data_IF_143031440153
#
_entry.id   IF_143031440153
#
_cell.length_a   1.000
_cell.length_b   1.000
_cell.length_c   1.000
_cell.angle_alpha   90.00
_cell.angle_beta   90.00
_cell.angle_gamma   90.00
#
_symmetry.space_group_name_H-M   'P 1'
#
loop_
_entity.id
_entity.type
_entity.pdbx_description
1 polymer ?
#
# COMPACT_ATOMS: atom_id res chain seq x y z
N UNK A 1 -2.49 -23.89 -2.28
CA UNK A 1 -2.90 -22.14 -2.15
C UNK A 1 -2.87 -21.13 -0.64
N UNK A 2 -4.02 -21.82 0.09
CA UNK A 2 -3.91 -21.29 1.06
C UNK A 2 -2.24 -20.31 2.33
N UNK A 3 -1.44 -21.28 2.08
CA UNK A 3 -0.56 -21.11 3.20
C UNK A 3 0.53 -20.24 2.47
N UNK A 4 0.67 -19.90 0.91
CA UNK A 4 1.56 -19.23 0.05
C UNK A 4 1.16 -18.29 0.10
N UNK A 5 -0.45 -17.49 0.56
CA UNK A 5 -0.79 -16.66 0.09
C UNK A 5 -0.74 -16.14 1.81
N UNK A 6 -0.55 -16.24 2.26
CA UNK A 6 -0.59 -16.18 3.51
C UNK A 6 1.05 -15.71 4.08
N UNK A 7 1.49 -16.58 3.56
CA UNK A 7 3.04 -15.97 3.81
C UNK A 7 3.50 -14.84 2.80
N UNK A 8 2.52 -14.91 1.11
CA UNK A 8 3.23 -13.52 0.64
C UNK A 8 2.78 -12.15 1.19
N UNK A 9 1.06 -12.14 1.77
CA UNK A 9 0.87 -11.13 2.10
C UNK A 9 1.53 -10.66 3.06
N UNK A 10 2.06 -11.58 3.72
CA UNK A 10 3.50 -11.23 5.27
C UNK A 10 4.51 -10.69 4.91
N UNK A 11 5.04 -11.31 3.90
CA UNK A 11 6.47 -10.73 3.35
C UNK A 11 5.99 -9.36 2.67
N UNK A 12 5.03 -9.28 2.12
CA UNK A 12 4.75 -7.57 1.49
C UNK A 12 4.15 -6.96 2.15
N UNK A 13 3.60 -6.92 3.07
CA UNK A 13 3.38 -6.26 4.65
C UNK A 13 4.51 -5.95 4.97
N UNK A 14 5.76 -6.50 5.12
CA UNK A 14 6.92 -6.01 5.90
C UNK A 14 7.32 -5.17 4.84
N UNK A 15 7.53 -5.66 3.70
CA UNK A 15 8.54 -4.71 2.67
C UNK A 15 7.66 -3.38 2.74
N UNK A 16 6.34 -3.12 2.52
CA UNK A 16 5.58 -2.23 2.56
C UNK A 16 5.79 -1.35 3.37
N UNK A 17 6.07 -2.03 4.81
CA UNK A 17 6.75 -0.91 6.12
C UNK A 17 8.12 -0.49 5.85
N UNK A 18 8.75 -1.42 5.04
CA UNK A 18 9.88 -0.95 4.33
C UNK A 18 10.07 0.08 3.66
N UNK A 19 9.01 0.35 2.76
CA UNK A 19 9.36 0.85 1.70
C UNK A 19 8.43 2.30 2.04
N UNK A 20 7.79 2.70 2.93
CA UNK A 20 7.32 3.76 3.95
C UNK A 20 8.62 4.51 4.80
N UNK A 21 9.23 3.24 5.55
CA UNK A 21 10.45 3.90 6.54
C UNK A 21 11.50 4.49 5.22
N UNK A 22 11.50 3.88 4.48
CA UNK A 22 12.85 3.94 3.27
C UNK A 22 12.07 5.57 2.43
N UNK A 23 10.93 5.99 2.77
CA UNK A 23 10.13 7.37 2.09
C UNK A 23 10.47 8.61 3.06
N UNK A 24 10.23 7.91 4.14
CA UNK A 24 10.75 9.29 5.23
C UNK A 24 11.98 9.51 5.50
N UNK A 25 12.64 8.55 5.33
CA UNK A 25 14.52 8.64 5.48
C UNK A 25 14.95 9.60 3.84
N UNK A 26 14.16 9.30 2.87
CA UNK A 26 14.83 9.71 1.87
C UNK A 26 14.12 11.21 1.72
N UNK A 27 12.84 11.36 2.20
CA UNK A 27 12.42 12.68 2.37
C UNK A 27 13.16 13.56 2.93
N UNK A 28 13.62 13.55 4.20
CA UNK A 28 14.40 13.77 4.67
C UNK A 28 16.11 14.12 4.40
N UNK A 29 16.95 13.27 3.85
CA UNK A 29 18.26 13.21 4.04
C UNK A 29 18.44 12.65 2.54
N UNK A 30 17.91 12.44 1.70
CA UNK A 30 18.21 11.11 0.66
C UNK A 30 18.30 12.37 -0.68
N UNK A 31 19.25 11.58 -1.68
CA UNK A 31 19.11 12.10 -2.71
C UNK A 31 17.56 11.65 -3.72
N UNK A 32 17.31 12.55 -4.53
CA UNK A 32 16.05 12.19 -5.05
C UNK A 32 16.70 12.71 -6.46
N UNK A 33 16.42 11.28 -7.34
CA UNK A 33 17.44 11.38 -8.79
C UNK A 33 16.20 11.22 -9.65
N UNK A 34 15.36 12.37 -10.46
CA UNK A 34 13.99 12.03 -11.32
C UNK A 34 13.19 13.35 -11.53
N UNK A 35 12.14 13.23 -11.79
CA UNK A 35 10.85 14.35 -11.39
C UNK A 35 9.70 13.73 -10.43
N UNK A 36 9.70 12.24 -9.74
CA UNK A 36 8.81 11.73 -9.69
C UNK A 36 7.63 12.48 -8.36
N UNK A 37 8.43 13.42 -7.86
CA UNK A 37 7.71 14.30 -7.37
C UNK A 37 6.49 15.28 -7.59
N UNK A 38 7.58 15.98 -8.78
CA UNK A 38 6.79 16.68 -9.91
C UNK A 38 6.02 15.76 -10.62
N UNK A 39 5.83 14.89 -11.01
CA UNK A 39 4.95 13.66 -11.75
C UNK A 39 3.68 13.18 -11.21
N UNK A 40 4.20 12.81 -9.99
CA UNK A 40 2.74 12.22 -9.40
C UNK A 40 2.49 12.90 -8.24
N UNK A 41 3.08 13.53 -7.43
CA UNK A 41 2.54 15.24 -6.62
C UNK A 41 2.08 16.18 -7.03
N UNK A 42 2.34 16.44 -8.64
CA UNK A 42 2.77 17.92 -8.77
C UNK A 42 3.44 18.87 -8.10
N UNK A 43 4.38 18.45 -7.63
CA UNK A 43 5.35 19.52 -6.54
C UNK A 43 6.19 20.23 -7.82
N UNK A 44 6.48 21.47 -7.41
CA UNK A 44 7.40 21.99 -8.06
C UNK A 44 8.66 21.20 -8.23
N UNK A 45 9.45 21.05 -7.18
CA UNK A 45 10.62 20.26 -7.84
C UNK A 45 10.66 18.92 -6.75
N UNK A 46 11.63 17.90 -6.66
CA UNK A 46 12.09 17.09 -5.85
C UNK A 46 13.12 17.79 -4.71
N UNK A 47 13.06 18.90 -4.61
CA UNK A 47 13.70 19.53 -2.57
C UNK A 47 12.28 20.54 -2.48
N UNK A 48 10.81 20.33 -3.28
CA UNK A 48 10.12 21.25 -2.11
C UNK A 48 9.77 20.93 -0.72
N UNK A 49 9.89 21.78 0.43
CA UNK A 49 9.81 21.55 1.61
C UNK A 49 8.49 21.19 2.02
N UNK A 50 7.62 22.00 1.74
CA UNK A 50 6.43 21.75 1.77
C UNK A 50 5.55 20.31 1.76
N UNK A 51 5.80 19.71 0.50
CA UNK A 51 5.76 18.30 -0.07
C UNK A 51 6.26 17.53 0.64
N UNK A 52 7.43 17.45 0.83
CA UNK A 52 8.48 16.52 1.61
C UNK A 52 7.83 16.33 3.03
N UNK A 53 7.24 17.73 3.74
CA UNK A 53 6.66 17.40 5.03
C UNK A 53 5.35 16.98 5.09
N UNK A 54 4.80 16.79 3.88
CA UNK A 54 3.39 16.11 3.89
C UNK A 54 3.72 14.18 3.37
N UNK A 55 5.05 14.24 2.73
CA UNK A 55 5.27 12.89 2.61
C UNK A 55 5.66 12.49 4.47
N UNK A 56 6.56 13.31 4.63
CA UNK A 56 6.96 12.22 5.90
C UNK A 56 5.59 12.20 6.80
N UNK A 57 4.59 13.22 6.93
CA UNK A 57 3.48 12.81 7.80
C UNK A 57 2.98 11.98 7.42
N UNK A 58 2.60 11.60 6.20
CA UNK A 58 1.57 10.52 5.57
C UNK A 58 2.46 8.95 5.64
N UNK A 59 3.89 9.28 5.78
CA UNK A 59 4.44 7.99 5.80
C UNK A 59 4.40 7.62 7.56
N UNK A 60 4.59 8.62 8.32
CA UNK A 60 4.18 8.34 9.96
C UNK A 60 3.25 8.20 10.44
N UNK A 61 2.13 8.24 9.82
CA UNK A 61 1.19 7.59 9.79
C UNK A 61 0.76 6.04 9.34
N UNK A 62 1.00 6.10 8.77
CA UNK A 62 1.30 4.08 7.92
C UNK A 62 2.50 3.71 9.03
N UNK A 63 3.33 4.45 9.58
CA UNK A 63 4.40 3.46 10.44
C UNK A 63 3.32 3.12 11.99
N UNK A 64 3.25 4.02 12.18
CA UNK A 64 2.17 4.56 13.69
C UNK A 64 0.52 3.04 13.49
N UNK A 65 0.37 3.51 12.37
CA UNK A 65 -0.51 2.35 11.87
C UNK A 65 -0.72 0.81 12.04
N UNK A 66 0.70 0.28 11.19
CA UNK A 66 1.42 -0.65 11.21
C UNK A 66 2.08 -1.30 12.97
N UNK A 67 2.23 -0.20 13.29
CA UNK A 67 2.72 -0.60 15.16
C UNK A 67 1.58 -0.91 15.79
N UNK A 68 0.22 -1.08 15.59
CA UNK A 68 -0.93 -1.43 16.45
C UNK A 68 -1.47 -2.20 15.59
N UNK A 69 -1.06 -3.53 15.62
CA UNK A 69 -1.65 -4.27 14.84
C UNK A 69 -2.96 -4.74 15.66
N UNK A 70 -3.82 -5.03 14.67
CA UNK A 70 -5.50 -5.68 15.80
C UNK A 70 -5.08 -7.36 15.76
N UNK A 71 -5.31 -8.26 17.12
CA UNK A 71 -5.27 -9.03 17.11
C UNK A 71 -6.52 -9.91 17.15
N UNK A 72 -7.58 -9.42 17.33
CA UNK A 72 -9.17 -9.96 17.90
C UNK A 72 -10.20 -9.67 16.72
N UNK A 73 -10.82 -10.12 16.13
CA UNK A 73 -11.90 -10.04 15.32
C UNK A 73 -13.08 -9.98 16.49
N UNK A 74 -13.42 -8.65 16.68
CA UNK A 74 -13.88 -8.19 17.50
C UNK A 74 -13.79 -7.29 18.57
N UNK A 75 -13.93 -5.66 18.63
CA UNK A 75 -13.81 -4.77 19.33
C UNK A 75 -12.50 -4.62 19.51
N UNK A 76 -11.65 -5.23 18.99
CA UNK A 76 -10.37 -4.81 19.42
C UNK A 76 -9.02 -3.27 18.52
N UNK A 77 -8.53 -2.68 19.15
CA UNK A 77 -8.19 -1.63 18.63
C UNK A 77 -6.94 -1.85 17.40
N UNK A 78 -6.69 -1.34 16.38
CA UNK A 78 -5.71 -1.34 15.76
C UNK A 78 -5.80 -1.52 14.21
N UNK A 79 -4.67 -1.98 13.19
CA UNK A 79 -5.15 -2.25 11.83
C UNK A 79 -5.32 -3.96 11.66
N UNK A 80 -6.00 -4.44 10.73
CA UNK A 80 -6.31 -6.05 10.31
C UNK A 80 -6.24 -5.87 8.79
N UNK A 81 -4.95 -6.85 8.42
CA UNK A 81 -5.31 -7.25 6.97
C UNK A 81 -5.84 -8.38 6.79
N UNK A 82 -7.03 -8.17 5.64
CA UNK A 82 -7.33 -10.10 5.63
C UNK A 82 -7.19 -9.97 4.12
N UNK A 83 -7.18 -11.37 3.85
CA UNK A 83 -6.73 -11.73 2.25
C UNK A 83 -8.68 -11.85 1.66
N UNK A 84 -9.65 -11.20 2.21
CA UNK A 84 -10.80 -11.92 2.12
C UNK A 84 -12.39 -10.80 2.39
N UNK A 85 -13.26 -10.54 1.70
CA UNK A 85 -14.22 -9.45 2.13
C UNK A 85 -15.58 -10.90 2.66
N UNK A 86 -14.99 -11.73 3.14
CA UNK A 86 -16.32 -12.68 3.49
C UNK A 86 -16.55 -12.33 4.91
N UNK A 87 -16.56 -11.68 5.55
CA UNK A 87 -16.92 -11.00 6.83
C UNK A 87 -17.79 -9.85 6.19
N UNK A 88 -18.06 -9.28 4.89
CA UNK A 88 -18.99 -8.56 4.71
C UNK A 88 -19.81 -8.67 4.26
N UNK A 89 -21.15 -8.31 4.54
CA UNK A 89 -22.52 -8.79 3.86
C UNK A 89 -22.81 -7.48 3.30
N UNK A 90 -23.50 -8.00 1.88
CA UNK A 90 -24.24 -6.65 1.61
C UNK A 90 -25.40 -5.91 2.07
N UNK A 91 -25.44 -4.50 1.82
CA UNK A 91 -26.89 -3.85 2.41
C UNK A 91 -27.69 -3.90 1.20
N UNK A 92 -26.84 -3.28 0.50
CA UNK A 92 -27.32 -2.33 -0.84
C UNK A 92 -25.57 -2.66 -1.47
N UNK A 93 -26.06 -3.82 -2.51
CA UNK A 93 -24.83 -4.29 -3.19
C UNK A 93 -25.12 -3.19 -4.98
N UNK A 94 -25.88 -2.70 -5.58
CA UNK A 94 -25.87 -2.19 -6.42
C UNK A 94 -25.47 -0.54 -6.17
N UNK A 95 -25.20 -0.20 -4.68
CA UNK A 95 -24.49 1.25 -4.35
C UNK A 95 -23.49 0.81 -3.80
N UNK A 96 -22.91 -0.46 -3.65
CA UNK A 96 -21.20 -1.08 -2.49
C UNK A 96 -21.84 -0.91 -1.64
N UNK A 97 -22.27 -0.63 -0.77
CA UNK A 97 -22.60 -1.02 0.74
C UNK A 97 -22.88 -2.51 1.35
N UNK A 98 -21.96 -2.65 2.56
CA UNK A 98 -21.98 -3.93 3.08
C UNK A 98 -22.07 -3.62 4.62
N UNK A 99 -22.26 -4.24 5.53
CA UNK A 99 -22.26 -4.50 6.66
C UNK A 99 -21.16 -5.26 6.90
N UNK A 100 -20.10 -5.21 8.09
CA UNK A 100 -19.17 -5.83 8.77
C UNK A 100 -19.76 -6.74 9.80
N UNK A 101 -19.84 -8.05 9.39
CA UNK A 101 -20.70 -9.03 10.89
C UNK A 101 -19.81 -9.19 11.78
N UNK A 102 -18.40 -9.18 11.63
CA UNK A 102 -17.16 -9.29 12.88
C UNK A 102 -17.27 -8.03 13.97
N UNK A 103 -17.40 -6.83 13.59
CA UNK A 103 -17.09 -5.71 14.17
C UNK A 103 -18.18 -4.65 14.20
N UNK A 104 -19.16 -5.46 15.01
CA UNK A 104 -20.65 -4.37 15.26
C UNK A 104 -21.67 -4.42 14.37
N UNK A 105 -21.44 -4.94 12.89
CA UNK A 105 -22.01 -4.39 12.10
C UNK A 105 -21.69 -2.62 11.72
N UNK A 106 -20.95 -2.45 11.54
CA UNK A 106 -20.69 -1.35 10.71
C UNK A 106 -20.44 -1.79 9.44
N UNK A 107 -21.38 -0.27 8.93
CA UNK A 107 -21.82 -0.19 7.95
C UNK A 107 -20.33 0.51 6.56
N UNK A 108 -20.11 -0.31 5.88
CA UNK A 108 -19.15 -0.02 5.13
C UNK A 108 -19.53 0.58 3.65
N UNK A 109 -18.87 1.76 2.82
CA UNK A 109 -19.08 2.14 2.07
C UNK A 109 -17.77 1.85 0.80
N UNK A 110 -17.75 0.29 0.03
CA UNK A 110 -16.87 -0.04 -1.42
C UNK A 110 -16.49 1.16 -2.51
N UNK A 111 -15.42 1.55 -2.90
CA UNK A 111 -15.35 2.15 -4.26
C UNK A 111 -15.80 0.94 -5.43
N UNK A 112 -16.13 2.10 -6.35
CA UNK A 112 -16.91 1.71 -7.76
C UNK A 112 -15.98 1.54 -8.48
N UNK A 113 -14.72 0.30 -9.17
CA UNK A 113 -14.41 0.40 -10.63
C UNK A 113 -15.00 0.34 -11.77
N UNK A 114 -15.67 -0.84 -11.32
CA UNK A 114 -16.37 -1.73 -12.15
C UNK A 114 -17.29 -2.57 -11.84
N UNK A 115 -18.22 -3.01 -12.64
CA UNK A 115 -18.88 -4.39 -11.79
C UNK A 115 -19.16 -5.62 -12.54
N UNK A 116 -18.59 -6.62 -12.07
CA UNK A 116 -18.12 -8.07 -12.00
C UNK A 116 -19.17 -9.03 -11.81
N UNK A 117 -19.04 -8.63 -10.21
CA UNK A 117 -20.12 -9.89 -9.11
C UNK A 117 -20.70 -8.20 -7.75
N UNK A 118 -21.46 -7.18 -8.13
CA UNK A 118 -22.22 -6.35 -6.84
C UNK A 118 -22.51 -7.50 -5.88
N UNK A 119 -22.13 -8.69 -5.50
CA UNK A 119 -22.73 -9.45 -4.22
C UNK A 119 -21.82 -9.45 -2.87
N UNK A 120 -20.43 -9.06 -3.88
CA UNK A 120 -19.04 -8.91 -2.84
C UNK A 120 -18.81 -7.55 -3.33
N UNK A 121 -17.98 -7.18 -1.88
CA UNK A 121 -17.57 -6.25 -2.17
C UNK A 121 -16.11 -6.10 -3.08
N UNK A 122 -15.22 -7.28 -3.18
CA UNK A 122 -14.42 -7.37 -4.33
C UNK A 122 -14.89 -7.10 -5.76
N UNK A 123 -15.84 -7.74 -5.69
CA UNK A 123 -16.64 -8.09 -6.75
C UNK A 123 -16.41 -6.76 -8.07
N UNK A 124 -16.26 -5.50 -7.26
CA UNK A 124 -16.11 -3.70 -8.04
C UNK A 124 -15.09 -4.42 -8.73
N UNK A 125 -14.22 -5.12 -9.19
CA UNK A 125 -13.06 -5.44 -9.81
C UNK A 125 -12.11 -4.90 -8.95
N UNK A 126 -12.06 -4.68 -7.75
CA UNK A 126 -11.11 -3.85 -6.74
C UNK A 126 -10.26 -4.82 -6.75
N UNK A 127 -9.05 -4.48 -6.59
CA UNK A 127 -7.38 -5.22 -5.61
C UNK A 127 -7.49 -5.26 -4.31
N UNK A 128 -7.99 -4.03 -3.48
CA UNK A 128 -8.03 -3.55 -2.51
C UNK A 128 -9.08 -2.61 -2.11
N UNK A 129 -9.28 -2.47 -0.65
CA UNK A 129 -9.59 -1.61 -0.25
C UNK A 129 -9.42 -1.32 1.67
N UNK A 130 -9.14 -0.12 1.72
CA UNK A 130 -9.98 0.01 3.11
C UNK A 130 -10.87 0.46 3.75
N UNK A 131 -10.72 0.81 5.10
CA UNK A 131 -11.95 1.15 6.10
C UNK A 131 -12.04 1.16 6.82
N UNK A 132 -12.59 2.34 7.81
CA UNK A 132 -12.26 2.38 9.59
C UNK A 132 -13.54 1.60 10.29
N UNK A 133 -13.53 1.07 10.91
CA UNK A 133 -14.36 0.79 12.49
C UNK A 133 -14.24 1.23 13.85
N UNK A 134 -15.09 1.57 14.86
CA UNK A 134 -14.89 1.71 15.90
C UNK A 134 -13.46 1.25 16.82
N UNK A 135 -12.32 1.93 16.87
CA UNK A 135 -11.41 0.90 17.70
C UNK A 135 -10.46 1.03 16.32
N UNK A 136 -10.22 0.89 15.48
CA UNK A 136 -9.56 0.34 14.39
C UNK A 136 -9.73 0.55 12.86
N UNK A 137 -9.35 -0.19 11.71
CA UNK A 137 -8.80 -0.18 10.61
C UNK A 137 -8.57 -1.47 10.05
N UNK A 138 -9.38 -1.42 8.51
CA UNK A 138 -9.20 -2.92 7.93
C UNK A 138 -9.14 -2.80 6.74
N UNK A 139 -7.68 -3.69 6.05
CA UNK A 139 -7.53 -3.48 4.71
C UNK A 139 -7.89 -4.81 3.86
N UNK A 140 -8.89 -5.13 2.77
CA UNK A 140 -9.04 -6.16 2.75
C UNK A 140 -8.38 -6.05 1.53
N UNK A 141 -7.35 -7.41 0.92
CA UNK A 141 -6.98 -7.16 -0.18
C UNK A 141 -7.67 -8.21 -0.94
N UNK A 142 -8.22 -8.18 -1.87
CA UNK A 142 -8.96 -9.02 -2.57
C UNK A 142 -8.37 -10.00 -3.22
N UNK A 143 -9.02 -11.26 -2.69
CA UNK A 143 -8.49 -12.84 -3.55
C UNK A 143 -9.85 -13.64 -4.12
N UNK A 144 -10.82 -13.39 -3.67
CA UNK A 144 -12.43 -13.93 -4.01
C UNK A 144 -12.42 -13.88 -5.79
N UNK A 145 -11.67 -12.79 -6.29
CA UNK A 145 -12.09 -12.11 -7.77
C UNK A 145 -10.80 -12.40 -8.43
N UNK A 146 -10.86 -12.43 -9.87
CA UNK A 146 -10.06 -12.45 -10.59
C UNK A 146 -9.08 -11.90 -10.70
N UNK A 147 -9.19 -9.95 -10.06
CA UNK A 147 -8.73 -8.86 -10.30
C UNK A 147 -8.01 -8.68 -9.39
N UNK A 148 -8.16 -9.45 -7.84
CA UNK A 148 -7.78 -8.85 -6.56
C UNK A 148 -6.49 -8.92 -6.74
N UNK A 149 -5.79 -7.97 -5.82
CA UNK A 149 -4.59 -7.90 -5.44
C UNK A 149 -3.55 -9.44 -4.63
N UNK A 150 -4.28 -10.04 -3.94
CA UNK A 150 -3.55 -11.68 -3.79
C UNK A 150 -3.78 -12.76 -5.26
N UNK A 151 -4.25 -12.66 -6.38
CA UNK A 151 -4.53 -13.00 -7.88
C UNK A 151 -3.72 -12.25 -8.21
N UNK A 152 -3.59 -11.06 -8.28
CA UNK A 152 -2.92 -10.25 -9.32
C UNK A 152 -1.75 -9.64 -9.07
N UNK A 153 -0.54 -10.26 -8.92
CA UNK A 153 0.69 -9.48 -8.39
C UNK A 153 1.74 -10.39 -9.43
N UNK A 154 2.83 -9.36 -9.84
CA UNK A 154 3.91 -10.16 -11.07
C UNK A 154 4.73 -10.81 -10.04
N UNK A 155 5.28 -9.88 -8.66
CA UNK A 155 6.13 -10.48 -7.74
C UNK A 155 5.64 -9.84 -6.14
N UNK A 156 6.30 -10.46 -5.33
CA UNK A 156 5.89 -10.42 -3.59
C UNK A 156 6.45 -9.10 -3.39
N UNK A 157 7.47 -8.82 -3.58
CA UNK A 157 8.23 -7.68 -3.34
C UNK A 157 9.06 -7.04 -4.37
N UNK A 158 9.75 -5.74 -4.07
CA UNK A 158 10.58 -5.11 -5.13
C UNK A 158 12.04 -5.49 -4.75
N UNK A 159 12.02 -6.55 -3.70
CA UNK A 159 13.23 -6.65 -3.46
C UNK A 159 14.29 -7.27 -4.58
N UNK A 160 13.52 -8.14 -5.66
CA UNK A 160 14.15 -8.56 -6.82
C UNK A 160 14.94 -7.18 -7.57
N UNK A 161 14.16 -6.47 -7.89
CA UNK A 161 14.47 -5.14 -8.68
C UNK A 161 15.21 -4.00 -7.50
N UNK A 162 15.03 -3.87 -6.28
CA UNK A 162 16.33 -3.35 -5.63
C UNK A 162 17.98 -3.91 -5.90
N UNK A 163 18.05 -5.12 -6.21
CA UNK A 163 19.20 -5.87 -6.26
C UNK A 163 19.31 -6.48 -7.59
N UNK A 164 18.45 -6.04 -8.51
CA UNK A 164 18.70 -6.28 -10.24
C UNK A 164 20.20 -5.68 -10.36
N UNK A 165 20.59 -6.15 -11.41
CA UNK A 165 21.26 -5.63 -12.08
C UNK A 165 21.50 -4.34 -13.05
N UNK A 166 20.21 -4.61 -14.26
CA UNK A 166 19.84 -3.19 -15.04
C UNK A 166 17.84 -3.69 -15.46
N UNK A 167 17.57 -3.19 -14.14
CA UNK A 167 15.63 -2.67 -14.36
C UNK A 167 15.36 -2.45 -15.57
N UNK A 168 15.94 -1.46 -16.28
CA UNK A 168 15.79 -0.95 -17.58
C UNK A 168 15.48 -2.10 -18.38
N UNK A 169 16.08 -2.92 -18.86
CA UNK A 169 16.32 -4.08 -19.53
C UNK A 169 14.65 -5.06 -19.14
N UNK A 170 14.02 -4.79 -18.02
CA UNK A 170 12.80 -5.72 -17.61
C UNK A 170 12.10 -5.43 -18.52
N UNK A 171 11.06 -5.91 -19.58
CA UNK A 171 10.04 -5.58 -20.31
C UNK A 171 8.63 -5.00 -19.85
N UNK A 172 8.43 -5.52 -18.26
CA UNK A 172 7.55 -4.64 -17.62
C UNK A 172 7.98 -3.14 -17.31
N UNK A 173 8.99 -2.91 -17.30
CA UNK A 173 9.41 -1.62 -16.91
C UNK A 173 9.73 -0.90 -17.88
N UNK A 174 9.93 -1.30 -19.33
CA UNK A 174 10.35 -0.72 -20.50
C UNK A 174 8.63 -0.15 -21.15
N UNK A 175 8.32 -1.23 -20.73
CA UNK A 175 6.70 -0.40 -21.43
C UNK A 175 5.82 -0.02 -20.57
N UNK A 176 5.51 -0.10 -18.90
CA UNK A 176 5.13 1.13 -18.45
C UNK A 176 6.06 1.71 -17.33
N UNK A 177 6.70 1.84 -17.93
CA UNK A 177 7.59 2.77 -16.42
C UNK A 177 7.79 2.08 -15.10
N UNK A 178 7.67 3.62 -13.95
CA UNK A 178 7.16 3.34 -13.07
C UNK A 178 6.19 2.34 -12.58
N UNK A 179 5.00 2.33 -13.31
CA UNK A 179 3.59 1.79 -13.25
C UNK A 179 3.71 0.40 -13.28
N UNK A 180 4.96 -0.44 -13.79
CA UNK A 180 5.67 -1.66 -13.65
C UNK A 180 5.67 -2.22 -12.06
N UNK A 181 6.29 -1.12 -11.39
CA UNK A 181 6.44 -1.31 -10.06
C UNK A 181 5.18 -1.71 -8.52
N UNK A 182 4.12 -0.97 -9.71
CA UNK A 182 2.53 -1.29 -8.77
C UNK A 182 2.30 -2.78 -9.27
N UNK A 183 2.89 -3.56 -9.82
CA UNK A 183 2.57 -4.94 -10.10
C UNK A 183 3.13 -5.87 -8.84
N UNK A 184 4.29 -5.35 -7.99
CA UNK A 184 4.17 -5.93 -6.21
C UNK A 184 3.13 -5.96 -5.68
N UNK A 185 3.34 -7.01 -4.81
CA UNK A 185 2.05 -6.81 -3.46
C UNK A 185 2.19 -5.88 -2.96
N UNK A 186 3.64 -5.76 -2.21
CA UNK A 186 3.94 -4.70 -1.29
C UNK A 186 3.34 -3.47 -1.60
N UNK A 187 3.62 -3.02 -2.87
CA UNK A 187 3.04 -1.69 -3.47
C UNK A 187 1.83 -1.72 -3.04
N UNK A 188 1.37 -2.66 -3.61
CA UNK A 188 -0.73 -2.75 -3.44
C UNK A 188 -1.06 -2.12 -1.91
N UNK A 189 -0.42 -3.09 -1.03
CA UNK A 189 -0.40 -3.12 0.28
C UNK A 189 -0.13 -1.56 1.05
N UNK A 190 1.41 -0.87 0.48
CA UNK A 190 1.48 0.08 0.62
C UNK A 190 0.43 1.36 0.13
N UNK A 191 -0.16 1.35 -1.05
CA UNK A 191 -1.69 1.74 -1.66
C UNK A 191 -2.29 1.85 -0.66
N UNK A 192 -3.09 0.76 0.00
CA UNK A 192 -4.04 0.76 0.67
C UNK A 192 -3.74 1.36 2.21
N UNK A 193 -2.37 1.11 2.78
CA UNK A 193 -1.64 1.69 3.79
C UNK A 193 -2.27 3.36 4.27
N UNK A 194 -2.14 3.73 2.74
CA UNK A 194 -1.87 5.38 2.32
C UNK A 194 -3.81 5.98 2.90
N UNK A 195 -4.66 5.22 2.85
CA UNK A 195 -6.02 5.25 3.13
C UNK A 195 -6.18 4.74 4.73
N UNK A 196 -5.25 4.44 5.22
CA UNK A 196 -5.64 4.02 7.07
C UNK A 196 -5.18 5.26 7.51
N UNK A 197 -5.97 5.85 8.18
CA UNK A 197 -5.01 7.10 9.03
C UNK A 197 -4.51 6.81 10.18
N UNK A 198 -4.20 7.51 10.52
CA UNK A 198 -2.72 7.25 11.86
C UNK A 198 -3.74 7.19 13.05
N UNK A 199 -2.72 7.23 14.38
CA UNK A 199 -3.22 6.31 15.53
C UNK A 199 -4.50 7.27 16.59
N UNK A 200 -4.64 8.50 15.90
CA UNK A 200 -5.61 9.16 16.35
C UNK A 200 -6.88 9.27 15.74
N UNK A 201 -6.88 8.31 14.24
CA UNK A 201 -8.05 8.20 13.68
C UNK A 201 -8.88 6.36 14.55
N UNK A 202 -7.55 5.69 15.21
CA UNK A 202 -7.73 4.71 15.74
C UNK A 202 -8.26 4.50 16.99
N UNK A 203 -8.38 5.65 17.80
CA UNK A 203 -8.79 6.09 19.32
C UNK A 203 -10.06 7.00 19.24
N UNK A 204 -10.15 8.06 18.40
CA UNK A 204 -11.25 8.76 18.18
C UNK A 204 -12.63 8.38 17.93
N UNK A 205 -13.21 7.43 17.27
CA UNK A 205 -14.36 7.18 17.20
C UNK A 205 -14.40 7.83 15.67
N UNK A 206 -16.35 8.35 15.41
CA UNK A 206 -16.46 8.81 14.02
C UNK A 206 -15.40 10.61 13.89
N UNK A 207 -15.11 11.08 14.65
CA UNK A 207 -14.24 11.84 14.28
C UNK A 207 -12.92 12.34 14.69
N UNK A 208 -12.20 10.85 14.20
CA UNK A 208 -11.04 10.75 13.67
C UNK A 208 -10.42 11.53 12.55
N UNK A 209 -9.53 11.95 12.71
CA UNK A 209 -9.09 13.34 11.42
C UNK A 209 -9.41 12.47 9.68
N UNK A 210 -9.58 13.57 9.00
CA UNK A 210 -10.44 12.85 7.91
C UNK A 210 -8.91 11.93 7.35
N UNK A 211 -9.40 11.09 6.38
CA UNK A 211 -8.73 10.07 5.91
C UNK A 211 -7.81 11.00 5.04
N UNK A 212 -6.21 11.33 4.78
CA UNK A 212 -5.63 12.33 4.18
C UNK A 212 -5.88 11.56 2.67
N UNK A 213 -6.09 10.33 2.28
CA UNK A 213 -5.99 9.71 1.16
C UNK A 213 -7.70 9.69 0.73
N UNK A 214 -8.44 10.52 1.09
CA UNK A 214 -10.04 9.71 0.34
C UNK A 214 -10.07 9.25 -0.83
N UNK A 215 -10.92 8.14 -0.73
CA UNK A 215 -11.52 7.31 -2.17
C UNK A 215 -12.36 8.48 -2.91
N UNK A 216 -12.14 9.77 -2.58
CA UNK A 216 -13.01 11.24 -3.76
C UNK A 216 -12.30 12.07 -3.35
N UNK A 217 -11.17 12.23 -4.05
CA UNK A 217 -10.27 13.48 -4.27
C UNK A 217 -10.86 15.14 -4.08
N UNK A 218 -10.23 15.80 -3.16
CA UNK A 218 -11.17 16.93 -2.88
C UNK A 218 -11.18 18.23 -3.63
N UNK A 219 -10.62 18.24 -5.21
CA UNK A 219 -11.03 19.10 -6.11
C UNK A 219 -11.93 18.17 -7.09
N UNK A 220 -13.31 19.05 -7.62
CA UNK A 220 -13.90 18.34 -8.36
C UNK A 220 -13.43 19.04 -10.09
N UNK A 221 -13.60 18.13 -10.74
CA UNK A 221 -13.33 18.88 -12.39
C UNK A 221 -14.88 19.18 -13.02
N UNK A 222 -14.63 19.86 -13.08
CA UNK A 222 -16.59 20.16 -14.16
C UNK A 222 -17.66 20.26 -13.19
N UNK A 223 -17.56 20.44 -11.95
CA UNK A 223 -18.84 20.34 -10.89
C UNK A 223 -18.85 18.99 -10.44
N UNK A 224 -17.82 18.13 -11.29
CA UNK A 224 -18.30 16.43 -10.77
C UNK A 224 -16.88 15.74 -9.90
N UNK A 225 -17.50 15.17 -8.39
CA UNK A 225 -15.73 14.60 -7.72
C UNK A 225 -15.17 13.53 -8.69
N UNK A 226 -14.20 13.56 -8.37
CA UNK A 226 -12.99 12.69 -8.81
C UNK A 226 -12.56 11.61 -7.87
N UNK A 227 -13.03 10.67 -8.44
CA UNK A 227 -12.42 9.13 -7.50
C UNK A 227 -10.94 9.16 -7.49
N UNK A 228 -10.01 8.16 -6.15
CA UNK A 228 -9.27 7.80 -6.83
C UNK A 228 -8.76 7.54 -8.43
N UNK A 229 -7.56 8.37 -8.70
CA UNK A 229 -6.82 7.54 -9.98
C UNK A 229 -5.52 6.54 -9.87
N UNK A 230 -5.57 5.73 -10.63
CA UNK A 230 -4.30 4.79 -10.75
C UNK A 230 -3.79 4.85 -11.90
N UNK A 231 -2.08 4.54 -11.94
CA UNK A 231 -1.28 5.01 -12.88
C UNK A 231 -1.25 6.08 -12.85
N UNK A 232 0.67 6.43 -13.67
CA UNK A 232 1.36 7.35 -14.08
C UNK A 232 0.69 8.09 -14.47
N UNK A 233 0.46 7.65 -15.92
CA UNK A 233 -0.36 8.37 -16.88
C UNK A 233 -1.64 9.05 -16.48
N UNK A 234 -2.41 8.57 -16.18
CA UNK A 234 -3.90 9.03 -14.94
C UNK A 234 -3.46 10.17 -13.91
N UNK A 235 -1.88 10.24 -13.76
CA UNK A 235 -1.83 10.67 -12.61
C UNK A 235 -1.07 12.06 -13.09
N UNK A 236 -0.30 11.81 -14.00
CA UNK A 236 0.60 13.03 -14.15
C UNK A 236 0.04 13.75 -15.84
N UNK A 237 -0.70 12.73 -16.20
CA UNK A 237 -1.17 13.14 -17.66
C UNK A 237 -0.14 12.95 -19.13
N UNK A 238 1.09 13.04 -18.94
CA UNK A 238 2.09 12.08 -19.09
C UNK A 238 2.18 11.17 -19.76
N UNK A 239 2.77 10.78 -20.93
CA UNK A 239 3.51 9.41 -21.36
C UNK A 239 4.75 9.24 -21.17
N UNK A 240 4.98 7.53 -20.60
CA UNK A 240 6.10 7.03 -20.01
C UNK A 240 7.37 7.41 -20.93
N UNK A 241 8.25 8.13 -20.54
CA UNK A 241 9.43 8.10 -21.16
C UNK A 241 9.69 9.95 -22.46
N UNK A 242 8.31 10.65 -22.25
CA UNK A 242 8.26 12.23 -22.73
C UNK A 242 7.43 13.08 -21.48
N UNK A 243 8.29 14.08 -21.66
CA UNK A 243 8.16 15.05 -20.79
C UNK A 243 6.23 15.81 -21.38
N UNK A 244 5.96 15.33 -22.21
CA UNK A 244 4.88 16.05 -22.86
C UNK A 244 3.67 15.66 -22.47
N UNK A 245 2.91 16.49 -22.05
CA UNK A 245 1.33 15.80 -21.79
C UNK A 245 0.16 15.72 -22.49
N UNK A 246 -0.14 14.55 -22.80
CA UNK A 246 -1.09 13.72 -23.35
C UNK A 246 -2.35 14.46 -23.09
N UNK A 247 -3.01 15.35 -24.09
CA UNK A 247 -4.14 16.82 -23.97
C UNK A 247 -5.00 15.93 -24.11
N UNK A 248 -5.19 14.62 -24.15
CA UNK A 248 -6.30 13.45 -23.75
C UNK A 248 -6.17 13.06 -22.90
N UNK A 249 -5.10 13.26 -21.73
CA UNK A 249 -5.16 12.16 -20.67
C UNK A 249 -5.57 13.32 -19.16
N UNK A 250 -6.03 12.81 -18.70
CA UNK A 250 -6.56 13.71 -17.29
C UNK A 250 -5.69 13.52 -16.79
N UNK A 251 -5.23 15.23 -16.33
CA UNK A 251 -4.02 14.95 -15.27
C UNK A 251 -4.51 15.73 -13.80
N UNK A 252 -4.25 15.23 -12.77
CA UNK A 252 -4.77 15.39 -11.77
C UNK A 252 -4.18 16.98 -11.07
N UNK A 253 -4.60 17.41 -10.39
CA UNK A 253 -4.15 18.43 -10.42
C UNK A 253 -3.09 18.68 -8.45
N UNK A 254 -2.10 19.19 -8.66
CA UNK A 254 -1.21 19.16 -7.38
C UNK A 254 -2.08 18.87 -6.01
N UNK A 255 -3.08 19.28 -5.94
CA UNK A 255 -4.17 19.19 -4.71
C UNK A 255 -4.35 17.65 -4.72
N UNK A 256 -5.15 17.00 -5.92
CA UNK A 256 -5.39 16.48 -5.72
C UNK A 256 -4.54 15.09 -5.60
N UNK A 257 -3.18 14.82 -6.06
CA UNK A 257 -2.39 14.52 -6.77
C UNK A 257 -1.64 14.27 -5.20
N UNK A 258 -1.47 15.12 -4.07
CA UNK A 258 -1.04 15.40 -2.64
C UNK A 258 -2.11 14.04 -2.26
N UNK A 259 -3.19 14.00 -2.75
CA UNK A 259 -4.16 13.19 -1.63
C UNK A 259 -4.57 12.29 -2.58
N UNK A 260 -3.63 11.46 -3.36
CA UNK A 260 -3.93 10.32 -4.20
C UNK A 260 -2.96 9.22 -3.80
N UNK A 261 -3.28 8.11 -2.92
CA UNK A 261 -2.94 7.07 -2.80
C UNK A 261 -1.75 6.61 -3.61
N UNK A 262 -2.32 6.11 -4.84
CA UNK A 262 -1.29 5.53 -5.64
C UNK A 262 0.05 6.34 -6.08
N UNK A 263 -0.50 7.90 -5.87
CA UNK A 263 0.69 8.71 -6.32
C UNK A 263 1.90 8.48 -5.23
N UNK A 264 1.26 8.52 -4.15
CA UNK A 264 2.21 8.11 -2.99
C UNK A 264 3.00 6.77 -3.01
N UNK A 265 2.07 5.50 -3.63
CA UNK A 265 2.53 4.33 -3.53
C UNK A 265 3.43 3.92 -4.75
N UNK A 266 3.31 4.34 -5.88
CA UNK A 266 4.25 4.50 -7.17
C UNK A 266 5.69 5.69 -6.41
N UNK A 267 5.49 6.57 -5.51
CA UNK A 267 6.54 7.15 -5.27
C UNK A 267 7.63 7.12 -4.39
N UNK A 268 6.92 5.81 -3.43
CA UNK A 268 7.61 5.00 -2.50
C UNK A 268 8.40 3.88 -3.26
N UNK A 269 7.51 3.10 -4.22
CA UNK A 269 8.06 1.98 -4.75
C UNK A 269 9.37 2.75 -6.27
N UNK A 270 8.74 3.65 -6.47
CA UNK A 270 10.31 4.31 -7.12
C UNK A 270 11.51 4.59 -6.72
N UNK A 271 11.00 5.62 -5.44
CA UNK A 271 12.07 5.82 -4.48
C UNK A 271 12.92 4.64 -3.62
N UNK A 272 12.49 3.35 -3.65
CA UNK A 272 12.71 2.02 -3.04
C UNK A 272 13.47 1.21 -4.22
N UNK A 273 14.09 2.08 -5.04
CA UNK A 273 14.92 1.11 -6.01
C UNK A 273 16.43 2.30 -6.08
N UNK A 274 17.28 1.93 -5.49
CA UNK A 274 18.18 3.08 -5.39
C UNK A 274 19.37 3.31 -6.29
N UNK A 275 19.13 2.39 -7.13
CA UNK A 275 20.19 2.15 -8.31
C UNK A 275 19.97 2.95 -9.63
N UNK A 276 18.27 3.38 -9.50
CA UNK A 276 17.75 4.36 -10.64
C UNK A 276 16.96 4.98 -10.04
N UNK A 277 16.83 6.16 -11.11
CA UNK A 277 15.81 7.49 -10.79
C UNK A 277 14.73 7.22 -12.15
N UNK A 278 13.84 8.39 -12.14
CA UNK A 278 13.09 8.01 -12.93
C UNK A 278 12.63 9.54 -13.28
N UNK A 279 12.89 9.41 -14.88
CA UNK A 279 12.42 10.73 -15.28
C UNK A 279 11.44 10.51 -16.68
N UNK A 280 10.17 11.41 -16.60
CA UNK A 280 8.89 11.21 -17.07
C UNK A 280 7.80 9.82 -16.77
N UNK A 281 7.96 9.12 -15.98
CA UNK A 281 7.98 7.85 -15.74
C UNK A 281 8.93 6.87 -16.38
N UNK A 282 9.81 7.21 -16.89
CA UNK A 282 10.54 6.06 -17.59
C UNK A 282 11.97 6.05 -16.65
N UNK A 283 12.10 4.53 -16.38
CA UNK A 283 13.83 4.27 -15.84
C UNK A 283 14.67 4.46 -16.12
N UNK A 284 15.80 5.41 -15.39
CA UNK A 284 17.08 6.00 -15.91
C UNK A 284 18.19 5.34 -14.69
N UNK A 285 19.71 4.84 -14.98
CA UNK A 285 20.41 4.64 -13.83
C UNK A 285 20.70 6.33 -13.67
N UNK A 286 21.35 5.70 -12.14
CA UNK A 286 21.60 7.10 -11.60
C UNK A 286 23.29 6.53 -11.33
N UNK A 287 24.05 7.33 -11.32
CA UNK A 287 26.09 7.62 -11.05
C UNK A 287 25.51 6.88 -9.61
N UNK A 288 26.95 6.23 -9.41
CA UNK A 288 26.92 5.42 -7.81
C UNK A 288 26.72 6.31 -7.17
N UNK A 289 27.50 7.62 -7.23
CA UNK A 289 27.57 8.92 -6.48
C UNK A 289 26.47 9.03 -5.62
N UNK A 290 25.41 9.26 -6.42
CA UNK A 290 24.34 10.21 -6.20
C UNK A 290 22.88 9.09 -6.15
N UNK A 291 22.81 7.75 -5.96
CA UNK A 291 22.37 6.79 -5.44
C UNK A 291 21.85 6.96 -4.11
N UNK A 292 20.60 6.82 -3.82
CA UNK A 292 20.37 6.62 -2.27
C UNK A 292 21.17 5.27 -1.79
N UNK A 293 21.23 5.00 -0.03
CA UNK A 293 21.95 3.58 0.04
C UNK A 293 20.90 2.75 -0.30
N UNK A 294 21.37 1.72 -0.46
CA UNK A 294 20.37 0.19 -0.28
C UNK A 294 19.27 0.07 1.28
N UNK A 295 20.11 0.96 2.25
CA UNK A 295 19.35 0.60 3.52
C UNK A 295 20.08 1.81 3.76
N UNK A 296 18.80 2.86 4.84
CA UNK A 296 19.09 3.94 5.60
C UNK A 296 19.41 3.55 7.29
N UNK A 297 20.38 3.92 8.07
CA UNK A 297 20.62 3.25 9.05
C UNK A 297 19.48 3.31 9.75
N UNK A 298 19.60 1.67 10.50
CA UNK A 298 18.30 2.02 10.98
C UNK A 298 17.02 1.01 10.38
N UNK A 299 17.12 1.09 8.81
CA UNK A 299 16.79 -0.06 8.28
C UNK A 299 16.84 -0.91 8.23
N UNK A 300 16.75 -1.63 9.39
CA UNK A 300 16.68 -3.47 9.27
C UNK A 300 15.71 -3.51 8.21
N UNK A 301 15.63 -4.91 7.48
CA UNK A 301 14.23 -5.34 7.21
C UNK A 301 14.36 -6.30 8.45
N UNK A 302 13.09 -6.00 9.00
CA UNK A 302 12.68 -6.57 10.16
C UNK A 302 13.00 -8.45 9.59
N UNK A 303 14.10 -9.15 9.78
CA UNK A 303 14.21 -10.97 9.42
C UNK A 303 12.81 -11.38 9.48
N UNK A 304 12.15 -11.93 8.30
CA UNK A 304 11.54 -12.65 8.22
C UNK A 304 11.96 -13.88 9.29
N UNK A 305 11.70 -14.41 10.53
CA UNK A 305 11.79 -15.05 11.46
C UNK A 305 11.67 -16.35 11.06
N UNK A 306 12.94 -17.04 10.40
CA UNK A 306 13.32 -18.56 9.99
C UNK A 306 12.53 -19.56 11.48
N UNK A 307 11.43 -19.44 10.66
CA UNK A 307 9.99 -20.00 11.48
C UNK A 307 8.87 -19.60 12.35
N UNK A 308 7.80 -19.20 10.80
CA UNK A 308 6.59 -18.53 10.72
C UNK A 308 5.80 -18.69 12.07
N UNK A 309 5.69 -18.14 13.58
CA UNK A 309 4.72 -18.19 13.93
C UNK A 309 4.56 -16.58 14.71
N UNK A 310 3.15 -15.85 14.41
CA UNK A 310 2.59 -14.59 14.68
C UNK A 310 4.10 -13.83 15.18
N UNK A 311 3.90 -12.02 14.52
CA UNK A 311 4.47 -11.38 15.55
C UNK A 311 4.06 -11.32 17.03
N UNK A 312 4.72 -11.51 17.76
CA UNK A 312 4.45 -11.31 19.31
C UNK A 312 5.93 -10.84 20.09
N UNK A 313 6.07 -9.70 20.21
CA UNK A 313 7.56 -9.15 20.53
C UNK A 313 9.19 -9.27 20.44
N UNK A 314 9.41 -8.40 20.01
CA UNK A 314 11.23 -8.10 20.24
C UNK A 314 11.22 -7.75 21.62
N UNK A 315 12.33 -8.69 22.01
CA UNK A 315 13.62 -8.74 22.18
C UNK A 315 14.14 -10.16 23.33
N UNK A 316 15.71 -10.57 22.70
CA UNK A 316 15.81 -11.31 23.71
C UNK A 316 17.34 -11.82 23.12
N UNK A 317 18.01 -11.27 22.69
CA UNK A 317 19.35 -11.08 22.74
C UNK A 317 19.91 -12.69 22.05
N UNK A 318 20.95 -12.57 20.84
CA UNK A 318 21.47 -13.92 20.35
C UNK A 318 21.16 -15.06 20.43
N UNK A 319 21.26 -15.74 19.27
CA UNK A 319 20.69 -17.16 18.85
C UNK A 319 21.60 -18.42 19.95
N UNK A 320 21.07 -19.28 19.98
CA UNK A 320 20.52 -20.16 18.79
C UNK A 320 19.77 -21.75 19.53
N UNK A 321 19.36 -22.74 18.57
CA UNK A 321 18.45 -23.82 18.27
C UNK A 321 16.85 -24.03 18.16
N UNK A 322 16.85 -24.66 17.04
CA UNK A 322 15.75 -25.00 16.46
C UNK A 322 14.50 -25.56 17.35
N UNK A 323 12.77 -25.80 17.19
CA UNK A 323 12.36 -26.72 17.05
C UNK A 323 10.93 -26.41 16.39
N UNK A 324 10.35 -26.69 15.67
CA UNK A 324 9.04 -27.48 14.76
C UNK A 324 7.96 -27.61 15.36
N UNK A 325 7.16 -27.49 14.77
CA UNK A 325 5.71 -28.21 15.09
C UNK A 325 4.09 -27.31 14.58
N UNK A 326 3.78 -28.21 14.17
CA UNK A 326 2.80 -28.47 13.22
C UNK A 326 1.46 -27.45 13.14
N UNK A 327 1.15 -27.80 12.25
CA UNK A 327 -0.22 -27.44 11.22
C UNK A 327 -1.39 -27.66 11.78
N UNK A 328 -2.79 -26.68 12.10
CA UNK A 328 -3.94 -26.90 12.22
C UNK A 328 -4.68 -26.29 11.41
N UNK A 329 -5.70 -27.48 10.74
CA UNK A 329 -6.78 -27.08 10.15
C UNK A 329 -7.76 -26.49 10.29
N UNK A 330 -8.18 -25.39 10.21
CA UNK A 330 -9.88 -24.98 10.70
C UNK A 330 -11.33 -26.03 10.24
N UNK A 331 -12.12 -26.20 11.29
CA UNK A 331 -13.64 -27.18 10.71
C UNK A 331 -14.39 -26.41 9.61
N UNK A 332 -13.98 -25.05 9.35
CA UNK A 332 -14.57 -24.44 8.21
C UNK A 332 -13.83 -24.60 7.01
N UNK A 333 -12.92 -25.42 7.04
CA UNK A 333 -11.58 -25.26 5.65
C UNK A 333 -11.26 -24.00 5.75
N UNK A 334 -11.16 -23.26 6.06
CA UNK A 334 -10.19 -21.96 6.04
C UNK A 334 -8.88 -22.26 6.84
N UNK A 335 -7.94 -21.39 6.26
CA UNK A 335 -6.73 -21.20 6.47
C UNK A 335 -6.64 -19.72 7.50
N UNK A 336 -6.70 -20.23 8.93
CA UNK A 336 -6.43 -19.00 9.90
C UNK A 336 -5.09 -19.13 10.14
N UNK A 337 -4.39 -17.33 10.39
CA UNK A 337 -3.50 -16.86 11.29
C UNK A 337 -4.18 -16.65 12.10
N UNK A 338 -3.08 -17.15 13.08
CA UNK A 338 -3.69 -17.22 14.64
C UNK A 338 -2.63 -16.63 15.67
N UNK A 339 -2.79 -14.65 15.92
CA UNK A 339 -2.17 -14.46 16.56
C UNK A 339 -1.83 -14.43 18.28
N UNK A 340 -1.52 -15.13 18.86
CA UNK A 340 -1.35 -14.86 20.34
C UNK A 340 -0.51 -14.32 21.20
N UNK A 341 -0.34 -13.59 21.81
CA UNK A 341 0.45 -13.22 22.84
C UNK A 341 -0.59 -13.45 24.54
N UNK A 342 0.08 -14.10 25.48
CA UNK A 342 -0.16 -14.24 26.63
C UNK A 342 0.31 -12.87 27.29
N UNK A 343 0.17 -12.39 28.35
CA UNK A 343 0.68 -10.93 29.27
C UNK A 343 1.77 -11.23 29.84
#
# INVERSE_FOLDING_TARGET
MGSDLANHVSVATLEAQSIALYMAKKALVGPRVGNLMQDLLGAPSEDDPETLAQIATAVTNIIAAMNVPSTNEGNSLGLIITCTDAHLTPIDSTNGIFRDIKRGGVRVQVPRIGTVNPQTACGFGLQGFAYGYPGGQVIVLCSDTEWGAAKVYNEVTLNKWRLAGDLRSNPLVINKGVDGLAGALSVKILHELFHVGGFFVQQGGPFGTTNPFPAVLPEQVQGKSISEVYTWKSISGKTVGSPTVDPNSPALSSTNALHNADSMALLGAGWYVPAYGWVDGACKTVKKANQSPLQYDGQGFPSAPDGYGGFENIDSSLFPEKRAINDWQGSDGSYKARFVHLT
#
